data_IF_721854467094
#
_entry.id   IF_721854467094
#
_cell.length_a   1.000
_cell.length_b   1.000
_cell.length_c   1.000
_cell.angle_alpha   90.00
_cell.angle_beta   90.00
_cell.angle_gamma   90.00
#
_symmetry.space_group_name_H-M   'P 1'
#
loop_
_entity.id
_entity.type
_entity.pdbx_description
1 polymer ?
#
# COMPACT_ATOMS: atom_id res chain seq x y z
N UNK A 1 -20.72 -0.42 -5.67
CA UNK A 1 -20.08 0.50 -6.47
C UNK A 1 -20.19 0.41 -8.18
N UNK A 2 -19.99 -0.40 -8.18
CA UNK A 2 -20.29 -0.83 -9.87
C UNK A 2 -18.63 -0.21 -10.23
N UNK A 3 -17.72 -0.55 -9.49
CA UNK A 3 -16.07 -0.37 -9.96
C UNK A 3 -16.02 -1.76 -10.41
N UNK A 4 -15.30 -2.00 -11.44
CA UNK A 4 -14.30 -3.38 -11.96
C UNK A 4 -13.10 -3.21 -10.99
N UNK A 5 -12.54 -4.20 -10.40
CA UNK A 5 -11.18 -4.41 -9.99
C UNK A 5 -10.28 -5.99 -10.15
N UNK A 6 -9.12 -5.59 -10.32
CA UNK A 6 -8.10 -6.69 -10.48
C UNK A 6 -7.15 -6.58 -9.31
N UNK A 7 -7.88 -8.26 -8.15
CA UNK A 7 -7.15 -8.10 -7.26
C UNK A 7 -5.72 -8.73 -7.44
N UNK A 8 -4.63 -7.68 -7.21
CA UNK A 8 -3.30 -8.58 -6.73
C UNK A 8 -3.05 -8.71 -5.72
N UNK A 9 -3.19 -10.55 -5.00
CA UNK A 9 -3.16 -10.31 -3.44
C UNK A 9 -1.70 -10.61 -2.62
N UNK A 10 -1.22 -9.49 -2.16
CA UNK A 10 0.30 -9.63 -1.42
C UNK A 10 0.43 -10.72 -0.21
N UNK A 11 -0.78 -11.38 0.43
CA UNK A 11 -0.83 -12.59 1.37
C UNK A 11 -1.88 -13.15 1.22
N UNK A 12 -1.94 -14.68 1.82
CA UNK A 12 -2.93 -14.86 2.00
C UNK A 12 -3.06 -16.07 3.42
N UNK A 13 -4.42 -15.28 4.08
CA UNK A 13 -4.14 -16.12 5.56
C UNK A 13 -5.72 -16.48 5.78
N UNK A 14 -5.74 -17.55 6.62
CA UNK A 14 -7.36 -18.15 6.98
C UNK A 14 -7.98 -17.20 7.46
N UNK A 15 -7.56 -16.26 8.62
CA UNK A 15 -8.26 -15.23 9.33
C UNK A 15 -7.27 -13.96 9.36
N UNK A 16 -7.87 -12.90 9.79
CA UNK A 16 -6.95 -11.82 10.34
C UNK A 16 -5.70 -12.13 11.76
N UNK A 17 -5.04 -11.51 11.68
CA UNK A 17 -3.89 -11.52 12.66
C UNK A 17 -3.87 -11.35 14.20
N UNK A 18 -5.10 -10.98 14.89
CA UNK A 18 -5.65 -10.55 15.45
C UNK A 18 -6.20 -11.57 16.63
N UNK A 19 -6.51 -13.05 16.14
CA UNK A 19 -7.57 -13.95 16.25
C UNK A 19 -6.19 -14.75 17.77
N UNK A 20 -6.65 -14.48 18.82
CA UNK A 20 -5.73 -15.72 20.06
C UNK A 20 -5.85 -16.72 19.86
N UNK A 21 -6.71 -17.55 18.49
CA UNK A 21 -6.50 -18.97 18.27
C UNK A 21 -5.52 -19.19 17.13
N UNK A 22 -4.99 -17.98 16.89
CA UNK A 22 -3.59 -17.60 16.00
C UNK A 22 -4.14 -17.97 13.89
N UNK A 23 -3.42 -18.12 13.42
CA UNK A 23 -3.10 -17.73 12.04
C UNK A 23 -2.72 -18.43 11.44
N UNK A 24 -3.34 -19.07 9.38
CA UNK A 24 -2.10 -19.66 9.07
C UNK A 24 -2.56 -19.08 7.63
N UNK A 25 -1.39 -19.35 6.76
CA UNK A 25 -0.92 -18.88 5.38
C UNK A 25 0.23 -18.27 5.07
N UNK A 26 0.16 -17.67 3.83
CA UNK A 26 1.82 -17.17 3.52
C UNK A 26 1.12 -16.11 2.93
N UNK A 27 2.61 -15.58 2.46
CA UNK A 27 2.98 -13.99 1.89
C UNK A 27 3.27 -14.51 0.56
N UNK A 28 2.94 -14.04 -0.72
CA UNK A 28 2.85 -13.54 -2.16
C UNK A 28 4.67 -13.41 -2.06
N UNK A 29 5.39 -13.65 -3.25
CA UNK A 29 6.61 -13.05 -3.90
C UNK A 29 6.36 -12.06 -4.22
N UNK A 30 7.01 -11.23 -3.91
CA UNK A 30 6.96 -9.72 -4.92
C UNK A 30 7.30 -10.02 -6.63
N UNK A 31 7.83 -10.87 -7.10
CA UNK A 31 7.75 -11.31 -8.26
C UNK A 31 6.38 -11.40 -8.84
N UNK A 32 5.24 -12.15 -8.03
CA UNK A 32 3.90 -12.38 -8.29
C UNK A 32 3.18 -11.17 -8.96
N UNK A 33 3.47 -10.37 -7.92
CA UNK A 33 2.73 -9.01 -8.53
C UNK A 33 3.24 -8.68 -9.50
N UNK A 34 4.64 -8.11 -10.21
CA UNK A 34 5.29 -7.82 -11.44
C UNK A 34 5.33 -9.46 -12.55
N UNK A 35 5.34 -10.12 -12.38
CA UNK A 35 4.22 -10.82 -13.36
C UNK A 35 2.78 -11.06 -13.73
N UNK A 36 2.05 -10.82 -12.57
CA UNK A 36 0.63 -10.18 -13.05
C UNK A 36 0.53 -9.21 -13.39
N UNK A 37 1.18 -7.97 -13.58
CA UNK A 37 1.13 -6.68 -13.82
C UNK A 37 1.85 -6.92 -15.07
N UNK A 38 2.23 -7.69 -15.69
CA UNK A 38 3.14 -7.55 -17.09
C UNK A 38 2.13 -8.52 -17.65
N UNK A 39 1.04 -9.29 -17.20
CA UNK A 39 0.15 -10.04 -17.65
C UNK A 39 -0.75 -9.30 -18.31
N UNK A 40 -1.52 -8.23 -17.65
CA UNK A 40 -1.89 -7.38 -17.71
C UNK A 40 -1.59 -6.32 -18.84
N UNK A 41 -0.47 -6.37 -19.34
CA UNK A 41 0.11 -5.52 -19.56
C UNK A 41 0.23 -6.10 -20.82
N UNK A 42 0.56 -7.53 -21.02
CA UNK A 42 0.68 -8.02 -22.47
C UNK A 42 -0.54 -7.83 -23.14
N UNK A 43 -1.86 -8.34 -22.25
CA UNK A 43 -3.47 -8.10 -22.84
C UNK A 43 -3.60 -6.36 -23.39
N UNK A 44 -2.38 -5.56 -22.97
CA UNK A 44 -3.29 -4.04 -23.42
C UNK A 44 -3.91 -3.27 -22.23
N UNK A 45 -4.26 -4.20 -20.81
CA UNK A 45 -4.95 -3.53 -20.01
C UNK A 45 -4.93 -2.57 -19.31
N UNK A 46 -3.52 -2.36 -19.42
CA UNK A 46 -3.04 -1.20 -18.13
C UNK A 46 -3.72 0.34 -18.59
N UNK A 47 -3.70 0.17 -19.77
CA UNK A 47 -3.91 1.94 -20.16
C UNK A 47 -5.61 2.25 -20.35
N UNK A 48 -6.45 1.10 -19.31
CA UNK A 48 -7.62 1.16 -19.20
C UNK A 48 -7.74 1.10 -17.67
N UNK A 49 -6.69 1.25 -16.95
CA UNK A 49 -6.50 1.15 -15.73
C UNK A 49 -6.57 2.81 -15.16
N UNK A 50 -7.60 2.85 -14.66
CA UNK A 50 -7.88 4.19 -13.48
C UNK A 50 -7.14 4.78 -12.62
N UNK A 51 -7.28 3.54 -11.54
CA UNK A 51 -6.18 3.69 -10.75
C UNK A 51 -5.71 2.25 -9.96
N UNK A 52 -4.70 2.36 -9.45
CA UNK A 52 -3.81 1.38 -8.38
C UNK A 52 -4.03 1.74 -6.91
N UNK A 53 -4.36 0.59 -6.22
CA UNK A 53 -4.45 0.68 -4.68
C UNK A 53 -4.05 -0.15 -3.71
N UNK A 54 -2.99 0.09 -3.14
CA UNK A 54 -2.24 -0.60 -2.04
C UNK A 54 -2.46 -0.72 -0.86
N UNK A 55 -2.31 -1.32 -0.15
CA UNK A 55 -2.95 -1.27 1.47
C UNK A 55 -1.58 -2.47 1.90
N UNK A 56 -2.07 -3.40 2.97
CA UNK A 56 -1.68 -4.13 3.34
C UNK A 56 0.05 -4.90 2.78
N UNK A 57 1.36 -4.88 2.96
CA UNK A 57 2.14 -5.47 2.20
C UNK A 57 2.78 -6.23 2.92
N UNK A 58 3.46 -7.60 2.44
CA UNK A 58 3.77 -8.68 3.58
C UNK A 58 5.86 -8.46 3.29
N UNK A 59 6.20 -7.70 2.96
CA UNK A 59 7.47 -7.73 2.63
C UNK A 59 8.05 -6.22 2.05
N UNK A 60 9.27 -5.81 2.27
CA UNK A 60 9.77 -4.55 1.33
C UNK A 60 10.14 -4.40 0.22
N UNK A 61 10.04 -5.66 -0.52
CA UNK A 61 10.36 -6.16 -2.03
C UNK A 61 8.53 -6.04 -2.18
N UNK A 62 7.53 -6.40 -1.54
CA UNK A 62 6.42 -6.17 -2.57
C UNK A 62 5.94 -4.92 -2.13
N UNK A 63 7.05 -3.84 -1.80
CA UNK A 63 6.18 -2.01 -1.76
C UNK A 63 7.40 -2.10 -3.22
N UNK A 64 8.58 -2.41 -3.01
CA UNK A 64 8.97 -1.79 -4.82
C UNK A 64 8.12 -2.78 -6.22
N UNK A 65 7.86 -3.66 -5.97
CA UNK A 65 7.06 -4.26 -6.86
C UNK A 65 5.64 -3.57 -6.79
N UNK A 66 5.01 -3.03 -5.95
CA UNK A 66 4.16 -2.17 -6.24
C UNK A 66 4.41 -0.70 -6.65
N UNK A 67 5.67 -0.04 -6.76
CA UNK A 67 6.40 1.21 -7.03
C UNK A 67 6.63 0.97 -8.47
N UNK A 68 6.68 -0.35 -8.98
CA UNK A 68 7.07 -0.63 -10.48
C UNK A 68 6.03 -0.89 -11.41
N UNK A 69 4.76 -1.26 -10.42
CA UNK A 69 3.30 -1.32 -11.11
C UNK A 69 2.90 -0.32 -11.48
N UNK A 70 3.04 0.84 -10.26
CA UNK A 70 2.36 2.48 -10.14
C UNK A 70 2.92 2.94 -11.07
N UNK A 71 4.47 2.35 -11.48
CA UNK A 71 5.03 3.53 -13.04
C UNK A 71 4.71 2.53 -13.93
N UNK A 72 4.91 1.73 -14.58
CA UNK A 72 4.49 0.83 -15.15
C UNK A 72 2.52 1.45 -15.70
N UNK A 73 1.83 1.30 -14.86
CA UNK A 73 0.31 1.95 -15.09
C UNK A 73 0.38 3.22 -15.41
N UNK A 74 0.81 4.33 -14.71
CA UNK A 74 1.44 5.86 -14.89
C UNK A 74 1.71 6.32 -16.40
N UNK A 75 2.75 5.08 -17.05
CA UNK A 75 3.46 5.24 -17.98
C UNK A 75 2.30 4.66 -19.43
N UNK A 76 1.67 3.61 -18.97
CA UNK A 76 0.64 3.43 -19.76
C UNK A 76 -0.45 4.36 -19.89
N UNK A 77 -1.19 5.00 -18.79
CA UNK A 77 -2.44 5.93 -18.38
C UNK A 77 -1.55 7.05 -17.48
N UNK A 78 -1.45 7.79 -18.02
CA UNK A 78 -0.85 9.45 -17.06
C UNK A 78 -1.60 10.03 -16.44
N UNK A 79 -2.90 9.40 -16.76
CA UNK A 79 -4.31 9.90 -16.01
C UNK A 79 -4.36 9.14 -14.76
N UNK A 80 -3.62 7.82 -14.85
CA UNK A 80 -4.15 6.92 -13.36
C UNK A 80 -3.87 7.57 -11.68
N UNK A 81 -4.50 7.70 -11.06
CA UNK A 81 -4.21 7.80 -9.40
C UNK A 81 -3.69 6.34 -8.84
N UNK A 82 -2.52 6.86 -8.35
CA UNK A 82 -2.15 6.11 -6.88
C UNK A 82 -2.56 6.51 -5.97
N UNK A 83 -3.66 5.42 -5.23
CA UNK A 83 -3.79 5.61 -3.57
C UNK A 83 -3.36 4.08 -3.06
N UNK A 84 -2.34 5.56 -2.09
CA UNK A 84 -1.57 4.25 -0.99
C UNK A 84 -2.21 4.31 0.25
N UNK A 85 -2.72 2.91 0.71
CA UNK A 85 -3.11 2.98 2.48
C UNK A 85 -1.67 2.19 3.15
N UNK A 86 -0.99 3.49 3.75
CA UNK A 86 -0.11 2.82 4.38
C UNK A 86 -0.30 1.81 5.04
N UNK A 87 -0.55 0.51 5.11
CA UNK A 87 -0.55 0.12 6.66
C UNK A 87 0.54 -0.35 7.29
N UNK A 88 0.60 0.51 8.93
CA UNK A 88 1.95 0.02 9.10
C UNK A 88 1.29 -0.81 10.59
N UNK A 89 2.45 -1.53 11.17
CA UNK A 89 1.93 -2.43 12.35
C UNK A 89 1.93 -1.04 13.51
N UNK A 90 0.99 -1.21 14.02
CA UNK A 90 0.32 -0.16 15.56
C UNK A 90 0.89 -1.04 16.53
N UNK A 91 1.53 -0.61 17.12
CA UNK A 91 2.09 -1.60 18.56
C UNK A 91 0.83 -1.30 19.74
N UNK A 92 -0.23 -1.01 19.57
CA UNK A 92 -0.98 -0.72 20.48
C UNK A 92 -2.02 -1.48 19.86
N UNK A 93 -2.33 -1.99 19.07
CA UNK A 93 -3.53 -2.22 18.21
C UNK A 93 -2.94 -4.02 17.96
N UNK A 94 -1.86 -4.67 17.89
CA UNK A 94 -1.48 -5.43 17.52
C UNK A 94 -0.98 -5.93 16.18
N UNK A 95 -1.41 -5.20 15.41
CA UNK A 95 -1.04 -5.20 14.12
C UNK A 95 -0.01 -5.25 13.66
N UNK A 96 0.44 -6.52 13.32
CA UNK A 96 2.42 -7.02 12.85
C UNK A 96 2.81 -6.68 11.14
N UNK A 97 3.73 -5.48 11.19
CA UNK A 97 3.83 -5.53 9.89
C UNK A 97 5.29 -6.10 9.63
N UNK A 98 6.10 -6.31 8.86
CA UNK A 98 7.35 -6.99 8.82
C UNK A 98 8.39 -5.73 8.95
N UNK A 99 9.72 -6.29 8.61
CA UNK A 99 10.80 -5.43 9.17
C UNK A 99 10.90 -4.60 7.90
N UNK A 100 11.15 -3.12 7.95
CA UNK A 100 11.52 -2.35 6.62
C UNK A 100 10.19 -2.25 5.87
N UNK A 101 8.84 -2.58 6.05
CA UNK A 101 8.02 -1.97 5.49
C UNK A 101 7.32 -0.92 5.65
N UNK A 102 7.56 -0.57 6.45
CA UNK A 102 7.25 1.11 7.03
C UNK A 102 8.51 1.67 6.29
N UNK A 103 9.73 1.43 6.61
CA UNK A 103 10.82 2.26 5.82
C UNK A 103 9.89 2.64 4.44
N UNK A 104 10.10 1.39 3.42
CA UNK A 104 9.79 1.41 2.27
C UNK A 104 8.59 1.99 1.90
N UNK A 105 6.98 2.08 2.73
CA UNK A 105 6.23 2.82 2.66
C UNK A 105 6.22 4.56 2.94
N UNK A 106 7.29 4.74 3.69
CA UNK A 106 7.50 6.10 4.13
C UNK A 106 8.34 6.70 2.90
N UNK A 107 9.63 5.85 2.53
CA UNK A 107 10.26 6.50 1.82
C UNK A 107 9.98 6.35 0.14
N UNK A 108 9.51 5.15 -0.02
CA UNK A 108 9.03 5.27 -1.76
C UNK A 108 7.80 5.01 -2.10
N UNK A 109 6.60 4.69 -1.25
CA UNK A 109 5.16 4.62 -1.80
C UNK A 109 4.33 5.88 -1.15
N UNK A 110 4.35 6.02 -0.20
CA UNK A 110 3.70 7.68 -0.23
C UNK A 110 4.31 8.51 -0.90
N UNK A 111 5.17 9.08 -0.80
CA UNK A 111 6.15 10.23 -1.55
C UNK A 111 5.80 9.98 -3.22
N UNK A 112 5.21 8.92 -3.67
CA UNK A 112 5.20 8.59 -5.44
C UNK A 112 3.29 8.69 -5.14
N UNK A 113 2.45 8.35 -4.30
CA UNK A 113 1.10 8.47 -4.21
C UNK A 113 0.41 9.84 -4.56
N UNK A 114 -0.52 10.01 -5.15
CA UNK A 114 -1.60 11.14 -5.91
C UNK A 114 -2.47 11.35 -4.51
N UNK A 115 -2.80 10.40 -3.82
CA UNK A 115 -3.81 10.29 -2.38
C UNK A 115 -2.65 9.31 -1.39
N UNK A 116 -2.49 9.52 -0.03
CA UNK A 116 -2.50 8.86 1.08
C UNK A 116 -3.82 8.93 1.65
N UNK A 117 -3.90 7.44 2.77
CA UNK A 117 -4.97 7.45 3.47
C UNK A 117 -4.55 6.91 4.91
N UNK A 118 -3.79 7.67 4.73
CA UNK A 118 -3.21 7.21 6.55
C UNK A 118 -4.26 6.99 7.69
N UNK A 119 -3.82 6.28 8.84
CA UNK A 119 -4.59 6.95 10.38
C UNK A 119 -3.47 7.61 10.96
N UNK A 120 -3.75 8.14 11.67
CA UNK A 120 -2.83 9.24 13.13
C UNK A 120 -1.43 7.85 13.00
N UNK A 121 -1.43 7.23 13.36
CA UNK A 121 -0.07 6.36 13.66
C UNK A 121 0.60 6.68 12.73
N UNK A 122 0.32 6.17 11.37
CA UNK A 122 0.82 6.25 10.18
C UNK A 122 1.31 7.49 9.96
N UNK A 123 0.32 8.74 10.27
CA UNK A 123 0.24 10.13 9.54
C UNK A 123 1.52 10.67 10.61
N UNK A 124 1.71 10.14 11.87
CA UNK A 124 3.20 10.16 12.65
C UNK A 124 4.28 9.89 12.35
N UNK A 125 4.53 8.89 11.76
CA UNK A 125 4.96 8.03 11.40
C UNK A 125 6.22 8.97 9.95
N UNK A 126 4.99 9.22 9.04
CA UNK A 126 5.91 10.01 7.99
C UNK A 126 5.46 11.08 7.91
N UNK A 127 5.25 12.01 8.76
CA UNK A 127 5.57 13.52 8.87
C UNK A 127 6.48 13.67 10.19
N UNK A 128 6.91 12.70 11.02
CA UNK A 128 7.27 13.57 12.60
C UNK A 128 6.91 14.03 13.21
N UNK A 129 5.44 14.25 12.86
CA UNK A 129 4.28 15.10 13.70
C UNK A 129 3.75 14.67 14.98
N UNK A 130 3.85 14.81 15.84
CA UNK A 130 2.59 14.63 16.91
C UNK A 130 1.49 14.55 17.11
N UNK A 131 0.45 13.73 16.77
CA UNK A 131 -1.15 14.59 16.96
C UNK A 131 -1.81 13.83 17.69
N UNK A 132 -2.30 15.58 18.72
CA UNK A 132 -3.42 15.13 19.66
C UNK A 132 -4.51 15.99 19.44
N UNK A 133 -4.58 16.47 18.62
CA UNK A 133 -6.09 17.20 18.48
C UNK A 133 -6.26 17.41 16.79
N UNK A 134 -7.24 17.95 16.50
CA UNK A 134 -7.90 18.10 14.93
C UNK A 134 -6.54 19.02 13.87
N UNK A 135 -6.15 19.97 15.39
CA UNK A 135 -5.33 20.88 14.42
C UNK A 135 -4.17 20.26 14.06
N UNK A 136 -3.75 19.52 14.89
CA UNK A 136 -2.32 18.89 14.65
C UNK A 136 -2.65 18.10 13.48
N UNK A 137 -3.43 17.40 13.46
CA UNK A 137 -3.79 15.86 12.29
C UNK A 137 -3.74 16.95 10.72
N UNK A 138 -4.47 17.99 10.97
CA UNK A 138 -4.92 19.16 9.96
C UNK A 138 -3.00 19.84 9.05
N UNK A 139 -2.11 20.13 10.50
CA UNK A 139 -0.77 20.16 10.51
C UNK A 139 0.22 19.33 9.86
N UNK A 140 -0.04 18.28 10.13
CA UNK A 140 0.52 16.96 9.52
C UNK A 140 0.23 16.67 7.90
N UNK A 141 -1.09 17.02 8.05
CA UNK A 141 -1.32 16.76 6.66
C UNK A 141 -1.07 17.83 5.43
N UNK A 142 -0.25 18.96 5.69
CA UNK A 142 -0.12 19.76 4.88
C UNK A 142 1.67 20.12 4.74
N UNK A 143 2.13 18.98 5.59
CA UNK A 143 3.60 18.58 5.26
C UNK A 143 4.17 18.04 4.30
N UNK A 144 5.22 18.62 3.23
CA UNK A 144 5.90 17.97 1.94
C UNK A 144 6.02 16.83 2.34
#
# INVERSE_FOLDING_TARGET
MGIEAWPIHTVQYSNHTQYDEGWTGHKFCAEEIRNLTKGLDNIGKLKDCQAVISGYLGSPEQCQAVADTVNQVKESNHRAFYVCDPVMGDPEKGCIVPEGVTEELTKTLMPMADVIVPNQFELTQFTGVEIHSLYDAVTACKRP
#
